data_IF_793809986195
#
_entry.id   IF_793809986195
#
_cell.length_a   1.000
_cell.length_b   1.000
_cell.length_c   1.000
_cell.angle_alpha   90.00
_cell.angle_beta   90.00
_cell.angle_gamma   90.00
#
_symmetry.space_group_name_H-M   'P 1'
#
loop_
_entity.id
_entity.type
_entity.pdbx_description
1 polymer ?
#
# COMPACT_ATOMS: atom_id res chain seq x y z
N UNK A 1 -35.90 -18.55 -28.74
CA UNK A 1 -35.29 -19.73 -27.58
C UNK A 1 -34.21 -19.70 -27.41
N UNK A 2 -33.04 -19.76 -28.34
CA UNK A 2 -31.60 -19.92 -28.44
C UNK A 2 -31.17 -18.61 -27.45
N UNK A 3 -31.59 -17.40 -27.79
CA UNK A 3 -30.70 -16.57 -27.78
C UNK A 3 -31.36 -15.68 -25.99
N UNK A 4 -32.67 -16.30 -25.37
CA UNK A 4 -32.48 -16.15 -24.17
C UNK A 4 -31.71 -17.05 -23.25
N UNK A 5 -31.48 -18.51 -23.89
CA UNK A 5 -30.69 -19.01 -23.18
C UNK A 5 -29.03 -18.62 -22.97
N UNK A 6 -28.88 -18.04 -23.88
CA UNK A 6 -27.81 -17.69 -24.33
C UNK A 6 -26.82 -16.71 -23.05
N UNK A 7 -28.16 -15.41 -23.27
CA UNK A 7 -28.25 -14.73 -22.06
C UNK A 7 -28.45 -15.06 -20.69
N UNK A 8 -29.29 -15.92 -20.22
CA UNK A 8 -29.31 -16.66 -18.92
C UNK A 8 -27.83 -17.54 -18.70
N UNK A 9 -26.92 -17.81 -19.70
CA UNK A 9 -25.93 -18.67 -19.13
C UNK A 9 -25.07 -17.59 -18.86
N UNK A 10 -24.46 -16.46 -19.75
CA UNK A 10 -23.81 -15.29 -19.64
C UNK A 10 -23.74 -14.50 -18.50
N UNK A 11 -25.26 -14.45 -18.05
CA UNK A 11 -25.67 -13.74 -16.68
C UNK A 11 -25.60 -14.40 -15.46
N UNK A 12 -26.02 -15.57 -15.47
CA UNK A 12 -25.28 -16.81 -14.81
C UNK A 12 -23.60 -16.44 -14.34
N UNK A 13 -22.62 -17.03 -15.37
CA UNK A 13 -21.25 -16.82 -15.52
C UNK A 13 -21.36 -15.41 -14.50
N UNK A 14 -21.49 -14.13 -15.35
CA UNK A 14 -21.23 -12.82 -14.02
C UNK A 14 -21.69 -12.86 -12.78
N UNK A 15 -22.49 -13.35 -12.56
CA UNK A 15 -23.10 -13.25 -10.94
C UNK A 15 -22.19 -14.46 -10.56
N UNK A 16 -21.96 -15.35 -11.04
CA UNK A 16 -21.39 -16.35 -10.37
C UNK A 16 -19.61 -16.04 -10.20
N UNK A 17 -18.99 -15.34 -11.46
CA UNK A 17 -18.18 -14.96 -11.20
C UNK A 17 -17.27 -13.57 -10.10
N UNK A 18 -18.71 -12.76 -10.31
CA UNK A 18 -19.06 -11.61 -9.07
C UNK A 18 -19.18 -12.15 -7.39
N UNK A 19 -19.58 -13.17 -7.42
CA UNK A 19 -20.12 -14.24 -6.28
C UNK A 19 -18.68 -14.75 -5.65
N UNK A 20 -17.74 -15.32 -6.41
CA UNK A 20 -16.46 -15.70 -6.41
C UNK A 20 -15.47 -14.90 -6.39
N UNK A 21 -15.16 -13.87 -6.89
CA UNK A 21 -14.46 -12.94 -6.44
C UNK A 21 -14.96 -12.11 -5.37
N UNK A 22 -15.90 -12.42 -4.96
CA UNK A 22 -16.93 -10.84 -3.94
C UNK A 22 -16.53 -11.77 -2.09
N UNK A 23 -16.33 -13.09 -2.21
CA UNK A 23 -16.02 -13.81 -0.90
C UNK A 23 -15.33 -13.32 -0.10
N UNK A 24 -15.62 -12.79 1.32
CA UNK A 24 -14.93 -12.51 2.13
C UNK A 24 -13.69 -13.60 2.67
N UNK A 25 -12.12 -13.44 2.61
CA UNK A 25 -11.87 -14.04 3.07
C UNK A 25 -11.99 -14.95 4.21
N UNK A 26 -11.94 -16.60 4.70
CA UNK A 26 -12.15 -17.48 5.89
C UNK A 26 -11.69 -16.38 7.16
N UNK A 27 -12.56 -16.37 8.18
CA UNK A 27 -11.97 -15.43 9.28
C UNK A 27 -12.28 -14.05 9.43
N UNK A 28 -12.42 -13.66 8.13
CA UNK A 28 -12.68 -12.02 8.23
C UNK A 28 -14.06 -11.53 8.06
N UNK A 29 -14.98 -12.64 8.36
CA UNK A 29 -16.78 -12.32 8.31
C UNK A 29 -17.19 -11.20 8.84
N UNK A 30 -16.25 -10.93 10.53
CA UNK A 30 -17.05 -10.19 10.95
C UNK A 30 -16.35 -8.72 11.93
N UNK A 31 -15.22 -8.62 10.58
CA UNK A 31 -14.84 -7.03 10.19
C UNK A 31 -15.48 -6.01 8.80
N UNK A 32 -16.06 -5.42 9.22
CA UNK A 32 -17.05 -4.00 8.24
C UNK A 32 -16.05 -4.25 7.17
N UNK A 33 -16.75 -4.18 5.96
CA UNK A 33 -16.36 -3.82 4.54
C UNK A 33 -16.63 -2.26 4.04
N UNK A 34 -15.24 -1.55 3.89
CA UNK A 34 -15.52 -0.02 3.57
C UNK A 34 -15.20 0.07 2.17
N UNK A 35 -16.24 1.44 1.15
CA UNK A 35 -15.69 0.93 0.11
C UNK A 35 -14.58 1.66 -0.45
N UNK A 36 -13.85 1.37 -1.12
CA UNK A 36 -12.56 2.59 -1.61
C UNK A 36 -12.96 2.80 -2.54
N UNK A 37 -14.29 3.18 -3.46
CA UNK A 37 -14.85 4.20 -4.44
C UNK A 37 -14.15 5.43 -4.41
N UNK A 38 -14.71 6.09 -2.80
CA UNK A 38 -14.50 7.55 -2.50
C UNK A 38 -12.89 7.86 -3.11
N UNK A 39 -12.20 6.98 -2.45
CA UNK A 39 -10.62 7.49 -2.76
C UNK A 39 -9.90 6.88 -3.89
N UNK A 40 -10.94 6.20 -4.96
CA UNK A 40 -10.76 5.94 -6.48
C UNK A 40 -10.71 7.03 -6.91
N UNK A 41 -11.98 7.49 -7.03
CA UNK A 41 -12.88 8.84 -7.49
C UNK A 41 -11.56 9.94 -7.16
N UNK A 42 -11.23 10.12 -5.62
CA UNK A 42 -10.30 11.39 -5.04
C UNK A 42 -8.59 11.18 -5.63
N UNK A 43 -8.39 9.87 -6.52
CA UNK A 43 -7.28 10.11 -6.82
C UNK A 43 -7.18 10.21 -8.11
N UNK A 44 -8.69 9.83 -9.34
CA UNK A 44 -9.07 10.22 -10.54
C UNK A 44 -8.99 11.78 -10.46
N UNK A 45 -9.74 12.62 -9.88
CA UNK A 45 -9.52 14.08 -9.66
C UNK A 45 -8.13 14.68 -9.32
N UNK A 46 -7.07 13.60 -8.76
CA UNK A 46 -5.95 14.07 -8.75
C UNK A 46 -6.05 15.34 -7.62
N UNK A 47 -6.83 14.85 -6.75
CA UNK A 47 -6.91 15.39 -5.58
C UNK A 47 -5.34 15.71 -4.89
N UNK A 48 -5.44 16.74 -3.99
CA UNK A 48 -4.14 16.58 -3.13
C UNK A 48 -3.73 15.45 -1.96
N UNK A 49 -2.59 15.26 -1.67
CA UNK A 49 -2.43 13.52 -1.19
C UNK A 49 -2.74 13.91 0.49
N UNK A 50 -3.20 15.01 0.72
CA UNK A 50 -3.85 15.55 2.02
C UNK A 50 -5.36 15.01 2.20
N UNK A 51 -6.05 15.89 1.32
CA UNK A 51 -7.66 15.60 1.00
C UNK A 51 -7.67 13.88 0.99
N UNK A 52 -6.76 13.22 -0.02
CA UNK A 52 -6.87 12.07 -0.57
C UNK A 52 -6.47 11.11 0.86
N UNK A 53 -6.22 11.59 1.98
CA UNK A 53 -5.94 10.98 3.33
C UNK A 53 -7.20 11.41 4.21
N UNK A 54 -7.44 12.01 3.73
CA UNK A 54 -8.73 12.74 4.89
C UNK A 54 -10.39 12.28 4.61
N UNK A 55 -9.71 11.81 3.01
CA UNK A 55 -10.70 10.55 2.30
C UNK A 55 -11.09 9.12 2.81
N UNK A 56 -10.01 8.47 2.94
CA UNK A 56 -9.75 7.81 3.21
C UNK A 56 -10.01 7.48 4.86
N UNK A 57 -9.68 8.53 5.90
CA UNK A 57 -10.23 8.13 6.85
C UNK A 57 -11.13 8.39 7.14
N UNK A 58 -11.90 9.68 6.54
CA UNK A 58 -13.53 9.62 6.68
C UNK A 58 -14.18 8.51 6.26
N UNK A 59 -13.52 7.71 5.05
CA UNK A 59 -14.37 6.72 4.98
C UNK A 59 -14.19 5.27 5.68
N UNK A 60 -13.08 5.41 6.31
CA UNK A 60 -13.09 4.34 7.56
C UNK A 60 -14.09 4.18 9.32
N UNK A 61 -15.00 5.93 8.56
CA UNK A 61 -15.68 5.51 9.93
C UNK A 61 -15.74 5.36 11.52
N UNK A 62 -14.30 5.76 11.42
CA UNK A 62 -13.68 5.43 12.82
C UNK A 62 -13.55 3.75 13.23
N UNK A 63 -13.69 3.04 12.01
CA UNK A 63 -12.99 1.56 12.52
C UNK A 63 -11.72 1.74 12.76
N UNK A 64 -11.57 0.79 13.45
CA UNK A 64 -9.88 0.45 13.92
C UNK A 64 -9.41 -0.88 12.75
N UNK A 65 -10.17 -1.75 12.42
CA UNK A 65 -9.71 -2.42 11.25
C UNK A 65 -10.98 -2.81 10.39
N UNK A 66 -11.03 -2.36 9.39
CA UNK A 66 -12.10 -3.04 7.98
C UNK A 66 -11.26 -3.71 6.59
N UNK A 67 -11.70 -4.51 6.01
CA UNK A 67 -12.21 -4.48 4.57
C UNK A 67 -12.18 -3.77 3.44
N UNK A 68 -11.39 -3.32 2.86
CA UNK A 68 -11.44 -2.90 1.36
C UNK A 68 -11.44 -3.82 0.20
N UNK A 69 -11.72 -3.00 -0.84
CA UNK A 69 -11.60 -4.17 -2.47
C UNK A 69 -11.16 -2.81 -3.36
N UNK A 70 -9.84 -3.31 -3.43
CA UNK A 70 -9.62 -2.42 -4.99
C UNK A 70 -9.49 -3.35 -5.89
N UNK A 71 -9.92 -3.13 -6.67
CA UNK A 71 -10.25 -3.70 -8.14
C UNK A 71 -10.81 -5.12 -7.92
N UNK A 72 -9.60 -6.46 -7.97
CA UNK A 72 -9.93 -7.55 -7.91
C UNK A 72 -9.22 -8.16 -6.55
N UNK A 73 -8.75 -7.07 -5.55
CA UNK A 73 -7.67 -7.23 -4.29
C UNK A 73 -8.40 -7.18 -3.27
N UNK A 74 -8.75 -7.47 -2.03
CA UNK A 74 -9.16 -7.66 -0.91
C UNK A 74 -8.24 -7.21 -0.02
N UNK A 75 -8.10 -6.20 0.66
CA UNK A 75 -7.22 -5.13 1.52
C UNK A 75 -7.65 -5.39 3.04
N UNK A 76 -7.09 -5.90 3.93
CA UNK A 76 -7.20 -5.76 5.60
C UNK A 76 -6.51 -4.28 6.09
N UNK A 77 -7.06 -3.30 6.37
CA UNK A 77 -6.73 -1.85 6.65
C UNK A 77 -6.59 -1.86 8.45
N UNK A 78 -5.62 -1.43 8.87
CA UNK A 78 -5.48 -1.43 10.33
C UNK A 78 -4.94 -0.15 10.57
N UNK A 79 -5.97 0.91 11.57
CA UNK A 79 -6.42 1.92 11.90
C UNK A 79 -6.09 2.34 13.13
N UNK A 80 -5.89 1.18 13.93
CA UNK A 80 -5.38 1.19 15.40
C UNK A 80 -4.22 1.44 15.62
N UNK A 81 -3.47 2.24 16.13
CA UNK A 81 -1.58 2.50 16.81
C UNK A 81 -1.53 1.01 17.58
N UNK A 82 -2.46 0.60 18.26
CA UNK A 82 -2.29 -0.05 19.07
C UNK A 82 -1.88 -1.63 18.68
N UNK A 83 -2.38 -2.22 17.44
CA UNK A 83 -2.90 -3.08 16.73
C UNK A 83 -1.55 -3.23 15.66
N UNK A 84 -1.27 -2.03 15.28
CA UNK A 84 0.24 -1.69 14.31
C UNK A 84 0.80 -2.18 14.59
N UNK A 85 1.05 -1.49 16.33
CA UNK A 85 2.69 -1.93 17.19
C UNK A 85 2.82 -3.41 17.32
N UNK A 86 1.63 -4.29 17.56
CA UNK A 86 1.72 -5.49 17.62
C UNK A 86 2.34 -6.60 16.69
N UNK A 87 1.37 -5.55 15.79
CA UNK A 87 1.75 -6.35 14.10
C UNK A 87 2.79 -6.30 13.68
N UNK A 88 3.21 -5.12 13.99
CA UNK A 88 4.90 -4.66 13.55
C UNK A 88 6.43 -5.14 13.93
N UNK A 89 5.67 -5.70 15.93
CA UNK A 89 6.64 -6.74 16.38
C UNK A 89 6.80 -7.76 16.09
N UNK A 90 5.57 -8.37 16.06
CA UNK A 90 5.77 -9.82 15.86
C UNK A 90 6.58 -10.52 14.37
N UNK A 91 6.18 -9.20 13.26
CA UNK A 91 6.89 -9.02 11.91
C UNK A 91 8.22 -8.84 12.00
N UNK A 92 8.38 -8.39 12.71
CA UNK A 92 10.26 -8.07 12.86
C UNK A 92 10.57 -9.63 13.04
N UNK A 93 10.16 -10.19 13.94
CA UNK A 93 10.65 -11.55 14.46
C UNK A 93 10.38 -12.36 13.40
N UNK A 94 9.23 -12.69 12.97
CA UNK A 94 8.91 -13.42 11.71
C UNK A 94 8.82 -13.14 10.24
N UNK A 95 9.82 -11.92 9.97
CA UNK A 95 9.86 -11.54 8.67
C UNK A 95 8.82 -10.95 8.00
N UNK A 96 8.61 -9.53 7.58
CA UNK A 96 7.58 -8.98 6.55
C UNK A 96 7.37 -9.81 5.44
N UNK A 97 6.08 -10.23 5.52
CA UNK A 97 5.71 -10.43 4.26
C UNK A 97 5.69 -9.10 3.01
N UNK A 98 6.70 -8.64 2.67
CA UNK A 98 6.53 -7.79 1.76
C UNK A 98 6.12 -7.84 0.78
N UNK A 99 5.44 -6.62 -0.01
CA UNK A 99 4.71 -7.39 -0.78
C UNK A 99 5.75 -8.05 -2.50
N UNK A 100 5.96 -9.23 -2.64
CA UNK A 100 6.14 -9.31 -3.82
C UNK A 100 6.29 -8.86 -4.89
N UNK A 101 6.53 -8.08 -5.23
CA UNK A 101 6.44 -7.30 -6.67
C UNK A 101 6.64 -8.15 -7.69
N UNK A 102 5.96 -8.19 -8.64
CA UNK A 102 6.20 -9.17 -9.73
C UNK A 102 7.28 -8.49 -11.07
N UNK A 103 8.26 -8.84 -11.08
CA UNK A 103 9.27 -8.05 -11.56
C UNK A 103 8.78 -7.69 -13.32
N UNK A 104 7.71 -8.37 -13.59
CA UNK A 104 6.88 -8.01 -14.64
C UNK A 104 6.21 -6.63 -14.80
N UNK A 105 6.76 -5.55 -13.81
CA UNK A 105 5.64 -4.24 -13.44
C UNK A 105 6.98 -3.54 -13.68
N UNK A 106 7.07 -2.30 -14.20
CA UNK A 106 7.97 -1.07 -13.99
C UNK A 106 8.78 -0.85 -12.73
N UNK A 107 7.57 -0.95 -11.98
CA UNK A 107 8.00 -0.85 -10.74
C UNK A 107 9.10 -1.81 -10.00
N UNK A 108 9.06 -2.73 -10.57
CA UNK A 108 10.06 -4.41 -9.71
C UNK A 108 11.32 -4.09 -11.12
N UNK A 109 11.35 -3.51 -12.20
CA UNK A 109 12.10 -3.26 -13.00
C UNK A 109 12.83 -2.00 -12.63
N UNK A 110 12.23 -0.80 -12.51
CA UNK A 110 13.10 0.28 -11.72
C UNK A 110 13.91 -0.18 -10.02
N UNK A 111 13.29 -0.64 -9.56
CA UNK A 111 13.51 -1.13 -7.88
C UNK A 111 14.40 -2.32 -7.67
N UNK A 112 14.13 -3.12 -8.72
CA UNK A 112 14.74 -4.78 -8.25
C UNK A 112 14.21 -5.39 -7.17
N UNK A 113 15.17 -5.87 -6.65
CA UNK A 113 14.78 -6.54 -5.11
C UNK A 113 15.85 -6.24 -4.06
N UNK A 114 15.31 -4.62 -4.11
CA UNK A 114 16.39 -4.00 -3.18
C UNK A 114 15.54 -4.39 -1.69
N UNK A 115 16.46 -3.11 -0.79
CA UNK A 115 16.11 -3.61 0.44
C UNK A 115 14.62 -3.30 0.89
N UNK A 116 13.72 -2.29 -0.03
CA UNK A 116 12.66 -2.08 0.47
C UNK A 116 11.44 -3.82 -0.29
N UNK A 117 11.75 -4.28 -0.90
CA UNK A 117 11.08 -5.60 -1.83
C UNK A 117 11.49 -6.94 -1.31
N UNK A 118 12.87 -7.03 -0.97
CA UNK A 118 13.31 -8.43 -0.22
C UNK A 118 12.55 -9.10 1.13
N UNK A 119 12.47 -10.39 1.08
CA UNK A 119 11.88 -10.25 2.16
C UNK A 119 13.11 -11.58 3.10
N UNK A 120 13.21 -12.08 4.40
CA UNK A 120 13.64 -12.85 5.07
C UNK A 120 15.21 -12.65 4.59
N UNK A 121 15.76 -13.82 4.38
CA UNK A 121 17.55 -13.51 4.93
C UNK A 121 17.71 -12.20 4.07
N UNK A 122 17.41 -12.13 2.67
CA UNK A 122 18.01 -11.36 1.83
C UNK A 122 18.05 -9.73 2.58
N UNK A 123 16.59 -9.76 2.76
CA UNK A 123 16.19 -8.41 3.42
C UNK A 123 17.16 -8.29 4.54
N UNK A 124 17.36 -8.95 5.83
CA UNK A 124 18.47 -9.06 7.04
C UNK A 124 19.50 -8.31 6.02
N UNK A 125 19.98 -8.98 5.76
CA UNK A 125 21.02 -9.05 4.99
C UNK A 125 21.89 -7.21 4.66
N UNK A 126 20.44 -7.19 3.39
CA UNK A 126 20.60 -5.25 3.52
C UNK A 126 20.42 -4.54 4.47
N UNK A 127 19.77 -4.60 5.73
CA UNK A 127 19.07 -3.79 5.93
C UNK A 127 20.49 -3.82 7.28
N UNK A 128 21.07 -4.92 7.46
CA UNK A 128 22.36 -5.23 8.03
C UNK A 128 23.21 -4.40 7.90
N UNK A 129 23.36 -4.28 6.14
CA UNK A 129 24.89 -3.09 5.59
C UNK A 129 24.22 -2.20 5.33
N UNK A 130 23.05 -1.75 5.39
CA UNK A 130 22.59 -0.55 5.08
C UNK A 130 22.74 0.36 6.39
N UNK A 131 22.12 -0.39 7.54
CA UNK A 131 22.20 0.58 8.50
C UNK A 131 23.33 1.55 8.90
N UNK A 132 24.36 1.29 9.19
CA UNK A 132 25.36 1.64 9.23
C UNK A 132 26.10 2.75 9.05
N UNK A 133 25.60 2.15 7.16
CA UNK A 133 25.98 3.90 6.33
C UNK A 133 24.67 4.72 6.67
N UNK A 134 23.22 4.01 6.89
CA UNK A 134 22.63 5.60 6.86
C UNK A 134 23.23 6.15 7.82
N UNK A 135 23.48 5.43 9.31
CA UNK A 135 23.69 5.86 10.51
C UNK A 135 25.27 6.87 10.66
N UNK A 136 25.80 6.55 9.26
CA UNK A 136 27.48 7.60 8.90
C UNK A 136 26.97 8.41 8.23
N UNK A 137 26.19 8.36 7.11
CA UNK A 137 26.10 9.11 5.94
C UNK A 137 25.40 10.55 5.57
N UNK A 138 24.88 10.54 6.95
CA UNK A 138 24.45 12.11 7.66
C UNK A 138 25.48 13.22 7.87
N UNK A 139 26.36 13.15 7.48
CA UNK A 139 27.65 14.09 7.99
C UNK A 139 26.86 15.55 8.10
N UNK A 140 26.54 16.05 8.93
CA UNK A 140 26.14 17.58 9.51
C UNK A 140 26.20 18.33 8.44
N UNK A 141 27.95 18.44 8.51
CA UNK A 141 28.77 19.50 7.48
C UNK A 141 28.01 19.76 6.17
N UNK A 142 28.09 18.36 5.43
CA UNK A 142 27.51 17.61 3.89
C UNK A 142 25.95 18.53 3.85
N UNK A 143 25.26 18.26 4.92
CA UNK A 143 23.87 18.64 4.85
C UNK A 143 23.41 20.03 5.11
N UNK A 144 24.61 20.95 5.70
CA UNK A 144 24.72 22.40 6.18
C UNK A 144 25.15 23.10 4.78
N UNK A 145 26.10 22.45 4.08
CA UNK A 145 26.53 23.09 2.56
C UNK A 145 25.73 22.94 1.78
N UNK A 146 25.12 21.59 1.59
CA UNK A 146 23.75 21.54 0.59
C UNK A 146 22.37 22.69 0.80
N UNK A 147 22.19 22.62 1.96
CA UNK A 147 20.92 23.53 2.81
C UNK A 147 21.35 24.88 2.44
N UNK A 148 22.43 25.68 2.62
CA UNK A 148 23.06 27.01 2.56
C UNK A 148 23.11 27.33 0.76
N UNK A 149 24.09 25.99 0.07
CA UNK A 149 23.56 26.30 -1.58
C UNK A 149 22.45 26.37 -1.95
N UNK A 150 21.12 26.07 -1.25
CA UNK A 150 19.92 26.11 -1.92
C UNK A 150 19.06 27.55 -1.37
N UNK A 151 19.13 27.80 0.03
CA UNK A 151 18.96 28.95 -0.03
C UNK A 151 20.02 30.59 -0.67
N UNK A 152 21.16 30.27 -1.22
CA UNK A 152 22.23 31.23 -1.83
C UNK A 152 21.21 30.84 -3.53
N UNK A 153 20.75 29.97 -3.47
CA UNK A 153 20.22 29.89 -4.75
C UNK A 153 19.01 30.54 -4.94
N UNK A 154 18.26 30.04 -4.14
CA UNK A 154 16.71 30.88 -3.93
C UNK A 154 16.82 32.63 -4.47
N UNK A 155 18.16 32.86 -3.07
CA UNK A 155 17.97 34.52 -3.05
C UNK A 155 18.78 35.20 -4.49
N UNK A 156 19.33 34.14 -5.10
CA UNK A 156 19.83 34.96 -6.67
C UNK A 156 18.58 35.13 -7.78
N UNK A 157 17.44 34.63 -7.69
CA UNK A 157 16.46 34.23 -8.30
C UNK A 157 14.83 35.36 -7.77
N UNK A 158 15.56 36.12 -6.17
CA UNK A 158 14.72 37.16 -6.20
C UNK A 158 15.25 38.49 -6.29
#
# INVERSE_FOLDING_TARGET
>A
MYALITFIIIFALIAYFIYVRNKIPKGLEGIPFISMLPTILALLQQKHHDEIQDTIAESSRGYDLYLSRFINRTALTINNPLYLKNFFTKIENDDPPKLNMDYRKIVGEFFGDGLIFSNGDKWRTFRKLANPAFNKALSPDIVGKITFELFNFMQQDL
#
